data_IF_056996517126
#
_entry.id   IF_056996517126
#
_cell.length_a   1.000
_cell.length_b   1.000
_cell.length_c   1.000
_cell.angle_alpha   90.00
_cell.angle_beta   90.00
_cell.angle_gamma   90.00
#
_symmetry.space_group_name_H-M   'P 1'
#
loop_
_entity.id
_entity.type
_entity.pdbx_description
1 polymer ?
#
# COMPACT_ATOMS: atom_id res chain seq x y z
N UNK A 1 14.84 -9.11 -3.70
CA UNK A 1 13.83 -8.62 -2.75
C UNK A 1 12.27 -8.52 -3.29
N UNK A 2 11.64 -8.84 -2.58
CA UNK A 2 9.66 -9.39 -3.13
C UNK A 2 9.18 -7.72 -3.49
N UNK A 3 9.71 -6.57 -2.95
CA UNK A 3 9.43 -5.42 -3.17
C UNK A 3 8.94 -4.71 -4.24
N UNK A 4 10.22 -4.88 -4.97
CA UNK A 4 10.17 -4.25 -6.09
C UNK A 4 9.00 -5.09 -7.29
N UNK A 5 8.89 -6.25 -7.61
CA UNK A 5 8.13 -6.79 -7.69
C UNK A 5 6.75 -6.92 -7.56
N UNK A 6 6.45 -6.08 -5.82
CA UNK A 6 5.06 -6.24 -5.95
C UNK A 6 4.71 -4.94 -6.73
N UNK A 7 5.24 -3.92 -6.61
CA UNK A 7 5.39 -2.55 -7.35
C UNK A 7 4.92 -2.80 -8.39
N UNK A 8 5.59 -3.53 -9.25
CA UNK A 8 5.55 -3.53 -10.67
C UNK A 8 4.25 -4.28 -10.82
N UNK A 9 3.71 -5.25 -9.98
CA UNK A 9 1.91 -5.77 -9.81
C UNK A 9 1.19 -4.47 -9.98
N UNK A 10 1.40 -3.61 -9.12
CA UNK A 10 0.68 -2.72 -8.75
C UNK A 10 0.42 -1.89 -10.13
N UNK A 11 1.76 -1.75 -10.56
CA UNK A 11 2.04 -0.47 -11.98
C UNK A 11 1.24 -1.60 -13.33
N UNK A 12 1.41 -2.90 -13.43
CA UNK A 12 1.07 -3.55 -14.34
C UNK A 12 -0.56 -3.27 -14.08
N UNK A 13 -1.20 -3.88 -13.14
CA UNK A 13 -2.67 -4.23 -13.27
C UNK A 13 -3.27 -2.46 -13.15
N UNK A 14 -2.58 -1.68 -12.98
CA UNK A 14 -3.10 -0.11 -13.30
C UNK A 14 -3.02 0.47 -14.44
N UNK A 15 -2.04 -0.47 -15.02
CA UNK A 15 -1.91 -0.06 -17.03
C UNK A 15 -3.16 -1.11 -17.58
N UNK A 16 -3.48 -2.31 -17.19
CA UNK A 16 -4.38 -3.06 -17.53
C UNK A 16 -5.79 -2.74 -17.56
N UNK A 17 -5.90 -1.93 -16.33
CA UNK A 17 -7.49 -1.95 -15.49
C UNK A 17 -8.11 -0.04 -16.37
N UNK A 18 -6.68 0.58 -16.49
CA UNK A 18 -6.80 2.23 -17.25
C UNK A 18 -7.51 3.13 -15.68
N UNK A 19 -6.95 2.16 -14.56
CA UNK A 19 -7.04 2.95 -12.92
C UNK A 19 -5.81 3.56 -12.90
N UNK A 20 -5.84 4.96 -12.51
CA UNK A 20 -4.10 5.31 -12.37
C UNK A 20 -4.38 5.54 -10.72
N UNK A 21 -3.00 5.55 -10.44
CA UNK A 21 -3.25 5.93 -8.90
C UNK A 21 -4.00 6.33 -8.19
N UNK A 22 -4.48 7.32 -8.53
CA UNK A 22 -5.24 8.06 -7.72
C UNK A 22 -6.87 7.70 -7.25
N UNK A 23 -6.73 6.09 -7.95
CA UNK A 23 -7.94 5.75 -8.20
C UNK A 23 -7.70 4.12 -7.74
N UNK A 24 -6.49 3.96 -7.19
CA UNK A 24 -6.15 2.81 -6.74
C UNK A 24 -6.43 2.41 -5.32
N UNK A 25 -6.63 1.59 -4.90
CA UNK A 25 -6.45 1.26 -3.22
C UNK A 25 -6.21 -0.32 -3.28
N UNK A 26 -5.01 -0.56 -2.13
CA UNK A 26 -4.29 -1.74 -1.69
C UNK A 26 -5.18 -1.93 -0.68
N UNK A 27 -5.19 -3.64 -0.76
CA UNK A 27 -5.78 -3.89 0.51
C UNK A 27 -5.11 -5.23 0.92
N UNK A 28 -5.00 -5.33 1.83
CA UNK A 28 -3.91 -6.29 2.55
C UNK A 28 -4.41 -6.58 4.26
N UNK A 29 -4.22 -8.04 4.39
CA UNK A 29 -4.17 -8.80 5.75
C UNK A 29 -2.84 -9.07 6.24
N UNK A 30 -2.38 -9.23 6.87
CA UNK A 30 -1.52 -9.33 7.84
C UNK A 30 -0.28 -9.03 7.07
N UNK A 31 0.62 -10.09 6.72
CA UNK A 31 2.12 -10.09 5.84
C UNK A 31 1.62 -8.63 4.11
N UNK A 32 0.40 -9.01 3.43
CA UNK A 32 0.24 -8.60 2.93
C UNK A 32 -0.15 -7.04 3.17
N UNK A 33 -0.73 -6.92 4.40
CA UNK A 33 -0.96 -4.77 5.01
C UNK A 33 0.59 -4.77 5.20
N UNK A 34 1.29 -5.10 5.40
CA UNK A 34 3.08 -4.60 5.54
C UNK A 34 3.27 -4.55 4.03
N UNK A 35 3.11 -5.49 3.35
CA UNK A 35 3.56 -4.98 1.52
C UNK A 35 3.17 -3.87 1.19
N UNK A 36 1.47 -3.56 1.72
CA UNK A 36 1.00 -2.31 1.02
C UNK A 36 1.66 -1.01 1.69
N UNK A 37 1.23 -0.90 3.20
CA UNK A 37 2.12 0.13 3.53
C UNK A 37 3.91 0.31 3.07
N UNK A 38 4.68 -0.93 3.33
CA UNK A 38 5.52 -0.57 2.99
C UNK A 38 5.94 -0.08 1.11
N UNK A 39 4.89 -0.72 0.40
CA UNK A 39 4.97 -0.20 -0.99
C UNK A 39 4.84 1.42 -1.30
N UNK A 40 3.86 1.83 -0.54
CA UNK A 40 3.02 3.13 -0.61
C UNK A 40 4.27 3.92 0.27
N UNK A 41 5.24 3.73 1.02
CA UNK A 41 6.74 4.32 1.84
C UNK A 41 7.78 4.13 1.01
N UNK A 42 8.04 3.01 0.26
CA UNK A 42 8.87 2.83 -0.87
C UNK A 42 8.76 3.59 -2.28
N UNK A 43 7.64 3.73 -2.60
CA UNK A 43 6.62 4.42 -4.33
C UNK A 43 5.83 5.43 -3.65
N UNK A 44 5.86 7.05 -3.22
CA UNK A 44 4.67 7.86 -3.02
C UNK A 44 4.07 7.91 -4.37
N UNK A 45 2.47 7.89 -4.30
CA UNK A 45 1.92 7.84 -4.95
C UNK A 45 1.44 6.63 -5.80
N UNK A 46 2.47 5.64 -5.82
CA UNK A 46 1.46 4.12 -6.25
C UNK A 46 0.10 4.06 -6.01
N UNK A 47 -0.72 4.67 -5.07
CA UNK A 47 -1.88 4.63 -4.39
C UNK A 47 -2.31 4.98 -3.55
N UNK A 48 -3.81 6.22 -3.83
CA UNK A 48 -4.30 6.74 -2.99
C UNK A 48 -4.93 6.30 -1.56
N UNK A 49 -5.04 5.17 -1.40
CA UNK A 49 -5.71 4.47 -0.48
C UNK A 49 -5.17 3.00 -0.07
N UNK A 50 -5.05 2.72 0.94
CA UNK A 50 -4.38 1.84 1.94
C UNK A 50 -5.33 1.06 2.60
N UNK A 51 -5.61 -0.14 2.71
CA UNK A 51 -6.56 -0.57 3.76
C UNK A 51 -6.21 -1.79 4.51
N UNK A 52 -5.07 -1.61 5.59
CA UNK A 52 -4.66 -3.08 6.09
C UNK A 52 -5.39 -3.23 6.98
N UNK A 53 -5.27 -4.49 7.51
CA UNK A 53 -6.37 -5.43 8.63
C UNK A 53 -4.94 -6.35 8.97
N UNK A 54 -4.87 -5.82 10.48
CA UNK A 54 -3.75 -6.74 10.99
C UNK A 54 -2.39 -6.53 10.54
N UNK A 55 -2.08 -5.39 10.49
CA UNK A 55 -0.51 -4.99 9.82
C UNK A 55 0.16 -3.73 10.29
N UNK A 56 0.69 -3.63 9.84
CA UNK A 56 2.20 -2.62 10.48
C UNK A 56 2.94 -1.91 9.39
N UNK A 57 3.65 -1.36 9.48
CA UNK A 57 4.97 -0.61 9.01
C UNK A 57 6.27 -1.68 9.27
N UNK A 58 6.82 -1.82 8.62
CA UNK A 58 7.95 -3.33 8.92
C UNK A 58 8.99 -2.07 9.40
N UNK A 59 9.03 -0.64 9.21
CA UNK A 59 9.88 -0.20 9.39
C UNK A 59 9.05 1.28 9.64
N UNK A 60 9.25 2.36 10.19
CA UNK A 60 8.30 3.87 10.40
C UNK A 60 8.45 4.79 9.51
N UNK A 61 7.62 5.28 8.96
CA UNK A 61 8.24 6.05 7.64
C UNK A 61 8.98 7.36 8.76
N UNK A 62 9.83 7.60 8.04
CA UNK A 62 10.52 8.86 8.49
C UNK A 62 9.84 10.16 7.82
N UNK A 63 8.98 10.31 6.58
CA UNK A 63 8.21 11.36 5.90
C UNK A 63 7.24 10.63 5.67
N UNK A 64 5.58 11.14 5.92
CA UNK A 64 4.23 10.77 5.47
C UNK A 64 3.95 11.84 4.41
N UNK A 65 3.38 11.00 3.01
CA UNK A 65 3.04 12.17 2.04
C UNK A 65 1.10 12.35 2.84
N UNK A 66 0.43 13.52 2.37
CA UNK A 66 -0.97 13.40 2.37
C UNK A 66 -1.55 12.65 1.31
N UNK A 67 -1.39 12.36 0.60
CA UNK A 67 -1.75 11.88 -1.05
C UNK A 67 -2.37 10.36 -0.55
N UNK A 68 -2.14 10.19 0.16
CA UNK A 68 -2.69 8.94 0.58
C UNK A 68 -3.26 8.13 1.92
N UNK A 69 -4.46 7.86 1.81
CA UNK A 69 -5.26 7.61 2.82
C UNK A 69 -5.03 6.16 3.51
N UNK A 70 -5.02 6.28 4.87
CA UNK A 70 -4.36 4.46 5.28
C UNK A 70 -5.42 4.44 6.25
N UNK A 71 -6.14 3.09 6.08
CA UNK A 71 -6.94 2.75 6.77
C UNK A 71 -6.38 1.81 8.02
N UNK A 72 -5.92 2.01 8.82
CA UNK A 72 -5.48 0.55 9.74
C UNK A 72 -6.82 -0.10 10.79
N UNK A 73 -7.11 -1.15 10.25
CA UNK A 73 -7.72 -1.94 11.16
C UNK A 73 -7.36 -2.76 11.63
N UNK A 74 -7.42 -3.08 12.92
CA UNK A 74 -7.09 -4.05 14.01
C UNK A 74 -7.82 -4.45 15.25
N UNK A 75 -7.81 -5.93 15.04
CA UNK A 75 -8.80 -7.01 16.22
C UNK A 75 -8.33 -5.53 17.72
N UNK A 76 -9.32 -5.68 18.63
CA UNK A 76 -9.45 -5.39 19.96
C UNK A 76 -9.05 -6.71 20.80
N UNK A 77 -8.62 -6.78 21.65
CA UNK A 77 -8.45 -8.51 22.47
C UNK A 77 -9.49 -9.87 21.97
#
# INVERSE_FOLDING_TARGET
AIMPTFIETVRYWQKQSGVGANATALIGFSQGAIMALESIKAEPGLASRVIAFNGRYASLPETASTATTIHLIHGGE
#
